data_IF_525431555254
#
_entry.id   IF_525431555254
#
_cell.length_a   1.000
_cell.length_b   1.000
_cell.length_c   1.000
_cell.angle_alpha   90.00
_cell.angle_beta   90.00
_cell.angle_gamma   90.00
#
_symmetry.space_group_name_H-M   'P 1'
#
loop_
_entity.id
_entity.type
_entity.pdbx_description
1 polymer ?
#
# COMPACT_ATOMS: atom_id res chain seq x y z
N UNK A 1 19.88 -3.72 24.38
CA UNK A 1 21.68 -4.21 23.61
C UNK A 1 21.29 -4.31 22.04
N UNK A 2 21.72 -3.11 21.65
CA UNK A 2 21.46 -3.40 20.28
C UNK A 2 21.61 -4.48 19.12
N UNK A 3 20.97 -4.71 17.92
CA UNK A 3 20.55 -5.87 17.02
C UNK A 3 22.59 -6.30 16.74
N UNK A 4 22.31 -7.13 17.25
CA UNK A 4 23.65 -8.11 17.14
C UNK A 4 24.18 -8.74 15.69
N UNK A 5 25.74 -9.23 14.91
CA UNK A 5 25.19 -9.43 14.07
C UNK A 5 24.62 -10.50 13.34
N UNK A 6 24.36 -11.80 14.42
CA UNK A 6 23.62 -13.09 14.20
C UNK A 6 22.33 -12.54 14.49
N UNK A 7 21.74 -11.79 15.02
CA UNK A 7 20.64 -10.86 14.89
C UNK A 7 19.81 -10.58 13.62
N UNK A 8 21.03 -9.84 12.85
CA UNK A 8 20.71 -8.94 12.18
C UNK A 8 20.82 -10.29 10.66
N UNK A 9 21.45 -11.04 10.47
CA UNK A 9 21.77 -12.68 9.78
C UNK A 9 20.60 -12.87 9.76
N UNK A 10 19.66 -13.20 10.91
CA UNK A 10 18.55 -13.81 11.00
C UNK A 10 17.69 -13.35 10.31
N UNK A 11 16.97 -11.66 11.05
CA UNK A 11 16.35 -11.12 10.30
C UNK A 11 16.46 -11.27 8.52
N UNK A 12 17.67 -10.55 8.22
CA UNK A 12 17.98 -10.93 6.50
C UNK A 12 17.44 -12.41 6.08
N UNK A 13 17.99 -13.40 6.41
CA UNK A 13 17.30 -14.90 5.93
C UNK A 13 15.97 -15.09 6.14
N UNK A 14 15.01 -14.59 7.21
CA UNK A 14 13.51 -14.45 7.41
C UNK A 14 12.95 -13.84 6.76
N UNK A 15 13.69 -12.54 6.05
CA UNK A 15 12.99 -11.42 5.05
C UNK A 15 13.34 -12.00 3.41
N UNK A 16 14.27 -12.84 3.66
CA UNK A 16 14.50 -13.86 2.14
C UNK A 16 13.65 -14.98 1.89
N UNK A 17 12.71 -15.08 2.98
CA UNK A 17 11.89 -16.36 3.22
C UNK A 17 12.08 -17.40 3.75
N UNK A 18 13.56 -18.00 4.56
CA UNK A 18 13.53 -18.55 5.08
C UNK A 18 13.52 -19.03 6.02
N UNK A 19 12.82 -20.23 6.76
CA UNK A 19 11.90 -20.72 7.64
C UNK A 19 12.69 -20.49 8.74
N UNK A 20 12.27 -20.17 10.22
CA UNK A 20 12.90 -19.81 11.21
C UNK A 20 13.80 -21.00 11.85
N UNK A 21 14.17 -22.20 11.64
CA UNK A 21 15.25 -22.42 11.43
C UNK A 21 16.32 -22.98 10.44
N UNK A 22 16.41 -22.54 8.92
CA UNK A 22 16.93 -22.37 8.31
C UNK A 22 17.64 -21.29 8.64
N UNK A 23 16.82 -19.85 8.73
CA UNK A 23 17.40 -18.28 9.03
C UNK A 23 18.45 -18.53 10.38
N UNK A 24 18.11 -19.29 11.30
CA UNK A 24 18.97 -19.82 12.95
C UNK A 24 20.27 -20.71 12.08
N UNK A 25 20.28 -21.67 11.29
CA UNK A 25 21.68 -22.06 10.24
C UNK A 25 22.00 -21.23 9.43
N UNK A 26 21.75 -20.34 8.87
CA UNK A 26 21.91 -18.96 8.03
C UNK A 26 22.67 -17.77 8.71
N UNK A 27 22.37 -17.57 10.20
CA UNK A 27 23.02 -17.23 11.12
C UNK A 27 23.92 -17.79 11.40
N UNK A 28 24.38 -18.82 11.62
CA UNK A 28 25.65 -19.58 12.22
C UNK A 28 25.38 -20.62 13.41
N UNK A 29 24.24 -20.64 13.52
CA UNK A 29 23.58 -21.32 15.11
C UNK A 29 23.84 -23.04 14.80
N UNK A 30 24.23 -23.99 15.43
CA UNK A 30 24.36 -25.38 14.92
C UNK A 30 23.17 -25.94 14.45
N UNK A 31 23.02 -26.62 13.30
CA UNK A 31 21.86 -27.38 12.53
C UNK A 31 20.70 -28.26 14.16
N UNK A 32 21.00 -28.87 14.70
CA UNK A 32 21.05 -29.62 16.12
C UNK A 32 19.84 -28.68 17.01
N UNK A 33 20.58 -27.38 17.43
CA UNK A 33 20.30 -26.14 18.19
C UNK A 33 19.19 -25.03 17.30
N UNK A 34 19.34 -25.37 16.03
CA UNK A 34 18.54 -24.28 14.81
C UNK A 34 17.21 -23.93 15.39
N UNK A 35 16.20 -24.92 15.68
CA UNK A 35 15.08 -24.94 15.70
C UNK A 35 14.75 -24.39 16.92
N UNK A 36 15.47 -24.23 18.11
CA UNK A 36 14.94 -24.11 19.82
C UNK A 36 15.68 -21.84 19.46
N UNK A 37 16.89 -21.96 18.97
CA UNK A 37 17.88 -21.10 18.56
C UNK A 37 16.48 -19.71 17.77
N UNK A 38 16.04 -19.95 16.87
CA UNK A 38 15.52 -19.35 16.20
C UNK A 38 13.78 -19.25 16.81
N UNK A 39 13.00 -19.89 17.25
CA UNK A 39 12.14 -19.86 18.17
C UNK A 39 12.33 -18.77 19.16
N UNK A 40 13.45 -18.87 20.17
CA UNK A 40 14.09 -17.72 20.63
C UNK A 40 14.30 -16.11 19.89
N UNK A 41 14.89 -16.31 18.73
CA UNK A 41 15.61 -15.00 17.97
C UNK A 41 13.86 -14.99 17.46
N UNK A 42 13.07 -15.56 16.67
CA UNK A 42 12.02 -14.80 16.53
C UNK A 42 10.69 -14.07 17.72
N UNK A 43 11.50 -14.76 18.85
CA UNK A 43 10.41 -13.51 19.69
C UNK A 43 11.10 -12.15 20.63
N UNK A 44 12.81 -12.23 20.30
CA UNK A 44 13.32 -11.15 20.46
C UNK A 44 12.65 -9.80 20.38
N UNK A 45 12.81 -8.62 21.30
CA UNK A 45 12.49 -7.39 20.84
C UNK A 45 12.98 -7.11 19.79
N UNK A 46 14.15 -7.03 19.88
CA UNK A 46 14.99 -6.11 17.97
C UNK A 46 14.61 -6.73 17.17
N UNK A 47 14.69 -8.18 16.92
CA UNK A 47 14.16 -9.13 15.70
C UNK A 47 13.28 -8.82 15.26
N UNK A 48 11.52 -8.41 16.19
CA UNK A 48 10.67 -8.27 15.80
C UNK A 48 10.65 -6.14 15.21
N UNK A 49 11.50 -5.66 16.26
CA UNK A 49 11.34 -4.22 16.00
C UNK A 49 12.02 -4.39 14.34
N UNK A 50 13.15 -5.38 14.03
CA UNK A 50 13.59 -5.20 12.46
C UNK A 50 12.99 -5.49 11.21
N UNK A 51 11.88 -6.82 12.00
CA UNK A 51 11.64 -7.50 11.24
C UNK A 51 10.35 -6.53 10.33
N UNK A 52 9.56 -6.09 11.64
CA UNK A 52 9.02 -4.64 11.12
C UNK A 52 9.09 -3.31 10.36
N UNK A 53 10.31 -3.42 11.18
CA UNK A 53 10.88 -1.94 10.29
C UNK A 53 11.35 -2.52 8.94
N UNK A 54 10.62 -1.20 7.95
CA UNK A 54 11.38 -1.38 6.66
C UNK A 54 12.90 -0.94 6.49
N UNK A 55 13.13 -1.84 5.65
CA UNK A 55 14.59 -2.43 5.26
C UNK A 55 15.46 -0.56 4.42
N UNK A 56 16.24 -0.04 5.70
CA UNK A 56 16.90 0.36 5.07
C UNK A 56 18.15 0.26 4.11
N UNK A 57 18.16 0.77 2.88
CA UNK A 57 18.98 0.14 1.94
C UNK A 57 20.34 0.38 2.20
N UNK A 58 21.02 -0.19 2.84
CA UNK A 58 22.37 0.20 3.00
C UNK A 58 23.00 -0.64 1.55
N UNK A 59 22.89 -0.99 0.53
CA UNK A 59 24.17 -1.25 -0.97
C UNK A 59 24.08 -0.31 -1.28
N UNK A 60 23.31 0.94 -1.44
CA UNK A 60 23.54 2.39 -2.53
C UNK A 60 24.90 2.66 -2.11
N UNK A 61 25.56 2.56 -0.96
CA UNK A 61 26.50 3.01 -0.60
C UNK A 61 27.89 2.01 -0.82
N UNK A 62 28.04 1.17 -1.91
CA UNK A 62 29.34 0.46 -2.66
C UNK A 62 29.23 0.59 -3.63
N UNK A 63 29.89 1.88 -4.39
CA UNK A 63 30.51 1.77 -5.84
C UNK A 63 32.42 1.48 -5.20
N UNK A 64 32.57 1.08 -6.80
CA UNK A 64 34.22 0.50 -6.43
C UNK A 64 34.68 -0.09 -6.18
N UNK A 65 35.12 -1.52 -6.53
CA UNK A 65 36.16 -1.69 -7.77
C UNK A 65 36.30 -3.47 -8.48
N UNK A 66 36.37 -4.05 -9.25
CA UNK A 66 36.12 -4.93 -10.20
C UNK A 66 35.86 -5.45 -10.65
N UNK A 67 35.76 -5.80 -12.30
CA UNK A 67 35.16 -6.27 -13.12
C UNK A 67 35.05 -7.79 -13.15
N UNK A 68 34.87 -8.64 -14.67
CA UNK A 68 34.75 -9.38 -14.78
C UNK A 68 36.05 -10.44 -15.98
N UNK A 69 35.60 -11.46 -16.95
CA UNK A 69 34.70 -11.52 -17.85
C UNK A 69 33.93 -12.86 -18.16
N UNK A 70 33.14 -12.85 -19.08
CA UNK A 70 32.75 -13.86 -19.92
C UNK A 70 32.10 -15.73 -19.32
N UNK A 71 31.41 -16.12 -20.14
CA UNK A 71 30.74 -16.14 -21.47
C UNK A 71 29.42 -16.81 -21.43
N UNK A 72 28.59 -16.50 -22.45
CA UNK A 72 28.46 -16.21 -23.65
C UNK A 72 26.81 -15.53 -24.37
N UNK A 73 27.27 -14.77 -26.23
CA UNK A 73 25.91 -14.60 -26.58
C UNK A 73 27.17 -14.04 -27.92
N UNK A 74 26.12 -14.05 -29.18
CA UNK A 74 24.26 -13.50 -29.38
C UNK A 74 23.54 -14.65 -29.39
N UNK A 75 22.86 -14.74 -30.54
CA UNK A 75 21.99 -13.77 -31.50
C UNK A 75 19.96 -14.14 -31.65
N UNK A 76 19.12 -13.38 -32.18
CA UNK A 76 19.41 -12.67 -33.19
C UNK A 76 18.56 -11.40 -33.29
N UNK A 77 17.70 -11.48 -34.53
CA UNK A 77 17.07 -9.78 -34.90
C UNK A 77 15.44 -9.83 -35.52
N UNK A 78 14.93 -9.32 -35.75
CA UNK A 78 14.15 -7.79 -35.67
C UNK A 78 13.03 -7.55 -34.99
N UNK A 79 13.10 -6.29 -34.29
CA UNK A 79 13.80 -5.00 -34.54
C UNK A 79 12.85 -3.78 -33.61
N UNK A 80 13.56 -2.70 -33.45
CA UNK A 80 12.95 -1.46 -33.13
C UNK A 80 11.56 -1.00 -32.14
N UNK A 81 11.95 0.01 -32.07
CA UNK A 81 13.28 0.94 -30.93
C UNK A 81 12.97 1.53 -29.77
N UNK A 82 13.73 2.40 -29.28
CA UNK A 82 13.68 3.00 -27.70
C UNK A 82 12.81 3.82 -27.17
N UNK A 83 12.42 4.58 -26.32
CA UNK A 83 13.26 4.18 -25.18
C UNK A 83 12.53 4.01 -23.85
N UNK A 84 13.09 2.84 -22.82
CA UNK A 84 12.27 2.47 -21.75
C UNK A 84 13.01 3.71 -20.71
N UNK A 85 11.38 4.92 -20.74
CA UNK A 85 11.80 6.02 -19.83
C UNK A 85 11.72 5.53 -18.40
N UNK A 86 12.90 6.08 -17.79
CA UNK A 86 12.56 5.36 -16.07
C UNK A 86 11.21 5.85 -15.61
N UNK A 87 10.09 4.56 -15.12
CA UNK A 87 9.31 5.18 -13.89
C UNK A 87 9.78 5.80 -12.95
N UNK A 88 10.75 7.06 -12.78
CA UNK A 88 10.84 7.41 -11.78
C UNK A 88 9.59 7.35 -10.23
N UNK A 89 10.13 7.12 -9.37
CA UNK A 89 9.33 6.70 -8.14
C UNK A 89 8.00 7.60 -8.12
N UNK A 90 6.78 7.23 -8.28
CA UNK A 90 5.65 7.31 -7.86
C UNK A 90 6.04 8.28 -6.85
N UNK A 91 6.68 9.13 -6.04
CA UNK A 91 7.12 9.61 -5.08
C UNK A 91 5.62 10.05 -4.46
N UNK A 92 5.20 9.36 -3.49
CA UNK A 92 4.17 9.85 -2.73
C UNK A 92 3.75 10.91 -2.42
N UNK A 93 2.75 12.02 -3.27
CA UNK A 93 2.55 13.52 -3.07
C UNK A 93 2.36 13.75 -1.52
N UNK A 94 3.29 13.77 -0.19
CA UNK A 94 2.65 13.65 0.65
C UNK A 94 1.72 15.12 0.78
N UNK A 95 2.37 16.09 -0.24
CA UNK A 95 1.43 17.52 0.11
C UNK A 95 0.32 17.22 -0.64
N UNK A 96 -0.12 16.09 -1.35
CA UNK A 96 -1.29 16.05 -1.33
C UNK A 96 -1.77 14.95 -0.78
N UNK A 97 -1.48 13.95 -0.01
CA UNK A 97 -1.75 13.31 1.03
C UNK A 97 -2.03 14.21 2.12
N UNK A 98 -1.13 14.88 2.62
CA UNK A 98 -1.32 15.98 4.06
C UNK A 98 -2.74 16.65 3.54
N UNK A 99 -3.48 16.66 1.99
CA UNK A 99 -4.34 17.69 1.73
C UNK A 99 -5.46 17.56 1.85
N UNK A 100 -5.90 15.94 2.72
CA UNK A 100 -7.18 15.42 2.55
C UNK A 100 -7.04 14.61 3.91
N UNK A 101 -7.74 15.28 5.19
CA UNK A 101 -7.84 14.68 6.33
C UNK A 101 -9.01 13.15 6.21
N UNK A 102 -9.61 12.85 5.08
CA UNK A 102 -10.43 12.00 5.41
C UNK A 102 -9.83 10.97 4.07
N UNK A 103 -9.87 9.53 3.90
CA UNK A 103 -9.55 9.28 3.15
C UNK A 103 -10.54 8.92 1.82
N UNK A 104 -11.89 9.30 2.01
CA UNK A 104 -13.04 9.35 0.81
C UNK A 104 -12.56 10.78 -0.06
N UNK A 105 -12.22 11.18 0.47
CA UNK A 105 -12.11 12.81 -0.23
C UNK A 105 -10.49 12.65 -1.11
N UNK A 106 -9.62 12.13 -0.41
CA UNK A 106 -8.71 12.12 -1.20
C UNK A 106 -8.90 10.54 -2.65
N UNK A 107 -10.01 9.37 -2.36
CA UNK A 107 -10.19 8.57 -3.77
C UNK A 107 -11.00 9.78 -4.47
N UNK A 108 -12.12 10.29 -4.18
CA UNK A 108 -12.77 11.51 -4.78
C UNK A 108 -11.76 11.76 -5.63
N UNK A 109 -10.69 12.63 -5.39
CA UNK A 109 -9.79 13.32 -5.96
C UNK A 109 -9.09 12.44 -7.06
N UNK A 110 -8.78 11.24 -6.08
CA UNK A 110 -8.01 10.45 -7.38
C UNK A 110 -8.92 10.32 -8.76
N UNK A 111 -10.24 9.48 -8.12
CA UNK A 111 -11.20 9.37 -9.05
C UNK A 111 -11.49 10.54 -10.58
N UNK A 112 -10.94 11.56 -9.46
CA UNK A 112 -11.49 12.83 -10.93
C UNK A 112 -10.03 13.61 -11.61
N UNK A 113 -9.04 12.95 -11.24
CA UNK A 113 -7.76 13.36 -12.11
C UNK A 113 -7.41 12.80 -12.65
N UNK A 114 -6.96 13.80 -14.00
CA UNK A 114 -7.10 12.87 -15.49
C UNK A 114 -5.57 12.53 -15.56
N UNK A 115 -5.09 13.21 -14.74
CA UNK A 115 -3.31 13.10 -15.28
C UNK A 115 -2.89 11.61 -14.49
N UNK A 116 -3.70 11.48 -13.60
CA UNK A 116 -3.35 9.81 -12.70
C UNK A 116 -3.66 8.47 -13.23
N UNK A 117 -2.80 7.58 -13.29
CA UNK A 117 -3.17 6.71 -13.91
C UNK A 117 -4.69 6.02 -14.20
N UNK A 118 -5.41 5.37 -15.08
CA UNK A 118 -6.77 4.85 -15.22
C UNK A 118 -6.78 3.32 -14.51
N UNK A 119 -5.85 2.56 -14.16
CA UNK A 119 -5.91 1.77 -13.41
C UNK A 119 -6.17 2.05 -11.83
N UNK A 120 -5.88 2.86 -11.45
CA UNK A 120 -5.47 4.20 -10.11
C UNK A 120 -6.92 4.81 -10.47
N UNK A 121 -7.46 5.45 -10.98
CA UNK A 121 -8.92 5.75 -10.74
C UNK A 121 -9.75 4.92 -10.92
N UNK A 122 -10.09 3.77 -11.51
CA UNK A 122 -10.46 2.55 -11.58
C UNK A 122 -10.66 2.04 -10.39
N UNK A 123 -9.62 1.69 -9.60
CA UNK A 123 -9.15 1.11 -8.15
C UNK A 123 -9.89 2.10 -7.05
N UNK A 124 -10.33 3.21 -7.28
CA UNK A 124 -10.63 4.48 -6.25
C UNK A 124 -11.89 4.08 -6.53
N UNK A 125 -12.40 4.19 -7.81
CA UNK A 125 -13.97 4.13 -7.60
C UNK A 125 -14.78 2.92 -7.27
N UNK A 126 -13.61 1.93 -7.53
CA UNK A 126 -14.23 0.78 -7.06
C UNK A 126 -14.34 0.78 -5.14
N UNK A 127 -12.85 1.14 -4.82
CA UNK A 127 -13.34 1.34 -3.37
C UNK A 127 -14.04 2.20 -2.45
N UNK A 128 -14.76 3.27 -3.38
CA UNK A 128 -15.56 4.15 -3.28
C UNK A 128 -16.89 3.79 -3.00
N UNK A 129 -17.00 2.40 -4.39
CA UNK A 129 -18.58 2.26 -5.07
C UNK A 129 -19.31 1.80 -2.93
N UNK A 130 -18.77 1.27 -2.07
CA UNK A 130 -19.46 0.86 -0.71
C UNK A 130 -19.88 2.35 0.02
N UNK A 131 -19.45 2.87 -0.38
CA UNK A 131 -19.53 4.69 0.59
C UNK A 131 -20.54 5.42 -0.36
N UNK A 132 -20.62 5.35 -1.39
CA UNK A 132 -22.21 6.09 -2.33
C UNK A 132 -22.96 4.80 -2.92
N UNK A 133 -22.67 3.74 -2.93
CA UNK A 133 -23.92 3.18 -3.03
C UNK A 133 -24.01 1.73 -1.76
N UNK A 134 -24.58 2.03 -1.13
CA UNK A 134 -24.52 1.29 0.45
C UNK A 134 -24.86 -0.47 -0.02
N UNK A 135 -24.58 -1.23 -0.05
CA UNK A 135 -24.38 -2.51 -0.81
C UNK A 135 -26.12 -2.91 -0.13
N UNK A 136 -26.16 -3.41 -1.50
CA UNK A 136 -27.91 -3.73 -1.68
C UNK A 136 -28.20 -5.05 -0.26
N UNK A 137 -28.68 -4.07 0.72
CA UNK A 137 -29.09 -5.17 1.75
C UNK A 137 -28.53 -4.51 3.38
N UNK A 138 -27.46 -3.51 3.36
CA UNK A 138 -27.10 -2.94 4.52
C UNK A 138 -28.21 -1.83 4.83
N UNK A 139 -28.26 -0.91 3.66
CA UNK A 139 -29.04 0.17 4.19
C UNK A 139 -30.48 -0.33 5.26
N UNK A 140 -30.48 -0.30 6.23
CA UNK A 140 -31.31 -0.70 6.85
C UNK A 140 -32.64 0.33 6.59
N UNK A 141 -34.11 -0.18 6.82
CA UNK A 141 -35.50 0.28 6.50
C UNK A 141 -35.56 1.68 6.14
N UNK A 142 -35.04 2.04 7.53
CA UNK A 142 -35.55 3.36 8.07
C UNK A 142 -34.18 4.72 7.32
N UNK A 143 -33.43 4.17 6.53
CA UNK A 143 -32.32 5.15 6.17
C UNK A 143 -32.94 5.05 4.74
N UNK A 144 -33.16 4.07 3.89
CA UNK A 144 -33.88 3.80 2.53
C UNK A 144 -35.17 4.82 2.68
N UNK A 145 -36.12 4.70 3.49
CA UNK A 145 -37.35 5.82 3.96
C UNK A 145 -37.11 7.22 4.11
N UNK A 146 -35.95 7.46 4.74
CA UNK A 146 -35.16 8.95 4.94
C UNK A 146 -34.77 9.43 3.39
N UNK A 147 -34.03 8.93 2.65
CA UNK A 147 -33.42 9.39 1.57
C UNK A 147 -34.44 9.61 0.24
N UNK A 148 -35.74 8.59 0.77
CA UNK A 148 -36.90 8.33 -0.49
C UNK A 148 -37.68 9.51 -0.47
N UNK A 149 -37.80 10.02 1.21
CA UNK A 149 -38.00 11.23 1.31
C UNK A 149 -37.77 12.41 1.14
N UNK A 150 -36.30 12.62 1.42
CA UNK A 150 -35.61 13.85 1.02
C UNK A 150 -35.91 13.75 -0.68
N UNK A 151 -35.77 12.75 -1.44
CA UNK A 151 -35.69 12.94 -2.87
C UNK A 151 -36.97 13.08 -3.20
N UNK A 152 -38.18 12.59 -2.46
CA UNK A 152 -39.49 13.00 -2.93
C UNK A 152 -39.37 14.84 -2.73
N UNK A 153 -39.42 15.04 -1.02
CA UNK A 153 -39.64 16.31 -1.03
C UNK A 153 -38.65 17.40 -1.91
N UNK A 154 -37.75 17.27 -2.71
CA UNK A 154 -37.17 18.10 -3.83
C UNK A 154 -37.56 17.88 -5.00
N UNK A 155 -38.78 17.20 -5.42
CA UNK A 155 -39.28 16.75 -6.61
C UNK A 155 -40.18 17.86 -7.00
N UNK A 156 -41.29 17.63 -8.03
CA UNK A 156 -42.14 18.80 -7.91
C UNK A 156 -43.52 18.53 -7.40
N UNK A 157 -43.78 17.77 -6.12
CA UNK A 157 -44.47 17.37 -5.09
C UNK A 157 -43.73 18.12 -3.88
N UNK A 158 -43.02 18.64 -3.82
CA UNK A 158 -42.09 18.55 -3.07
C UNK A 158 -42.81 20.05 -1.81
N UNK A 159 -42.63 20.26 -0.66
CA UNK A 159 -43.11 21.23 0.61
C UNK A 159 -43.06 22.19 -0.23
N UNK A 160 -43.47 23.06 -0.56
CA UNK A 160 -43.68 24.44 -1.29
C UNK A 160 -43.62 25.41 0.00
N UNK A 161 -42.28 26.10 0.22
CA UNK A 161 -41.71 27.09 1.42
C UNK A 161 -43.09 28.01 1.55
N UNK A 162 -43.98 27.76 2.49
CA UNK A 162 -44.97 28.29 2.88
C UNK A 162 -45.09 29.85 2.90
N UNK A 163 -46.21 30.46 2.82
CA UNK A 163 -46.05 32.28 3.06
C UNK A 163 -45.45 32.73 4.12
N UNK A 164 -44.42 33.90 3.80
CA UNK A 164 -44.09 34.77 5.07
C UNK A 164 -44.81 35.02 5.64
N UNK A 165 -45.27 34.75 6.93
CA UNK A 165 -46.18 35.37 7.77
C UNK A 165 -45.55 37.32 8.07
N UNK A 166 -45.89 37.96 7.51
CA UNK A 166 -45.33 39.30 7.64
C UNK A 166 -46.79 39.45 8.82
N UNK A 167 -46.17 39.58 9.90
CA UNK A 167 -46.75 40.54 11.06
C UNK A 167 -46.38 41.82 10.92
N UNK A 168 -47.35 42.88 11.55
CA UNK A 168 -47.25 44.52 11.82
C UNK A 168 -46.79 44.59 13.35
#
# INVERSE_FOLDING_TARGET
MALTPKKRAFVDAVRGGASNKDAAIAAGYAASSAAQAGARLAKDRFVIEALTGQPVNKKVNKFVKGSPPATAAPSVVDGQDLPTEEQGDAAFDLSKALRFSDPKDFLLATMNDFEAEAKLRVDAAKALMPFIHPRKGESGKKEVAKEKAAGAAQGRFGVRKGPLSVVK
#
